data_IF_256594181332
#
_entry.id   IF_256594181332
#
_cell.length_a   1.000
_cell.length_b   1.000
_cell.length_c   1.000
_cell.angle_alpha   90.00
_cell.angle_beta   90.00
_cell.angle_gamma   90.00
#
_symmetry.space_group_name_H-M   'P 1'
#
loop_
_entity.id
_entity.type
_entity.pdbx_description
1 polymer ?
#
# COMPACT_ATOMS: atom_id res chain seq x y z
N UNK A 1 -8.56 4.82 -5.49
CA UNK A 1 -9.39 5.36 -4.22
C UNK A 1 -9.19 3.95 -3.65
N UNK A 2 -8.12 2.75 -3.40
CA UNK A 2 -8.87 1.32 -2.53
C UNK A 2 -7.88 1.42 -1.23
N UNK A 3 -7.31 2.78 -1.26
CA UNK A 3 -6.48 2.90 0.74
C UNK A 3 -7.46 3.19 1.14
N UNK A 4 -8.61 4.12 0.82
CA UNK A 4 -10.02 4.32 1.56
C UNK A 4 -10.53 3.59 2.22
N UNK A 5 -10.50 2.21 1.94
CA UNK A 5 -11.39 1.27 2.01
C UNK A 5 -10.98 0.66 3.12
N UNK A 6 -9.36 0.70 3.27
CA UNK A 6 -8.40 0.20 4.45
C UNK A 6 -8.61 0.36 6.00
N UNK A 7 -8.34 1.96 4.94
CA UNK A 7 -8.24 2.87 6.05
C UNK A 7 -9.30 3.00 7.46
N UNK A 8 -10.39 2.82 7.02
CA UNK A 8 -11.52 2.45 7.36
C UNK A 8 -11.76 1.94 8.95
N UNK A 9 -11.30 0.66 8.69
CA UNK A 9 -10.96 -0.36 9.62
C UNK A 9 -10.80 -0.20 10.90
N UNK A 10 -9.38 0.38 10.87
CA UNK A 10 -8.33 0.85 11.49
C UNK A 10 -8.95 2.00 12.37
N UNK A 11 -9.63 3.26 11.92
CA UNK A 11 -10.16 4.45 12.01
C UNK A 11 -11.28 4.07 12.98
N UNK A 12 -12.07 3.32 13.04
CA UNK A 12 -12.76 3.29 14.21
C UNK A 12 -12.45 2.50 15.75
N UNK A 13 -11.43 2.16 15.40
CA UNK A 13 -10.55 1.83 16.35
C UNK A 13 -10.32 3.10 17.30
N UNK A 14 -9.98 3.88 17.00
CA UNK A 14 -9.21 5.31 17.41
C UNK A 14 -10.57 5.74 17.79
N UNK A 15 -11.83 5.73 17.08
CA UNK A 15 -12.52 6.65 17.29
C UNK A 15 -13.35 6.30 18.53
N UNK A 16 -13.56 4.90 18.95
CA UNK A 16 -14.11 4.32 19.97
C UNK A 16 -13.10 4.36 21.07
N UNK A 17 -11.82 4.24 20.92
CA UNK A 17 -10.68 4.54 21.96
C UNK A 17 -10.83 5.77 22.93
N UNK A 18 -11.03 6.79 22.14
CA UNK A 18 -10.86 8.18 22.15
C UNK A 18 -12.01 9.20 22.12
N UNK A 19 -13.49 8.33 21.95
CA UNK A 19 -14.46 8.34 21.77
C UNK A 19 -14.60 9.87 20.64
N UNK A 20 -14.21 10.10 19.42
CA UNK A 20 -13.85 10.58 18.94
C UNK A 20 -15.66 11.08 17.98
N UNK A 21 -16.07 11.94 17.81
CA UNK A 21 -17.18 12.45 16.89
C UNK A 21 -16.78 11.59 15.40
N UNK A 22 -15.64 12.48 15.00
CA UNK A 22 -14.95 12.02 13.64
C UNK A 22 -13.25 11.68 13.55
N UNK A 23 -12.62 11.17 12.92
CA UNK A 23 -11.36 10.94 12.69
C UNK A 23 -10.65 10.39 11.43
N UNK A 24 -9.98 10.46 11.00
CA UNK A 24 -9.12 10.13 9.78
C UNK A 24 -7.78 10.01 9.75
N UNK A 25 -7.64 8.17 9.38
CA UNK A 25 -6.36 7.99 9.47
C UNK A 25 -5.78 8.99 7.67
N UNK A 26 -4.82 9.30 7.86
CA UNK A 26 -4.49 9.93 6.29
C UNK A 26 -4.25 9.14 5.29
N UNK A 27 -5.34 9.13 4.06
CA UNK A 27 -4.91 8.30 3.08
C UNK A 27 -3.41 8.90 2.00
N UNK A 28 -3.71 9.66 2.09
CA UNK A 28 -2.17 10.70 0.91
C UNK A 28 -1.33 9.90 1.94
N UNK A 29 -0.95 9.98 3.29
CA UNK A 29 0.29 9.57 3.92
C UNK A 29 0.78 7.93 3.10
N UNK A 30 -0.07 6.71 3.30
CA UNK A 30 0.08 5.46 2.52
C UNK A 30 0.19 5.46 1.45
N UNK A 31 -0.09 6.41 0.27
CA UNK A 31 -0.14 6.55 -1.18
C UNK A 31 0.95 7.06 -1.34
N UNK A 32 1.44 7.94 -0.75
CA UNK A 32 3.19 8.01 -1.20
C UNK A 32 3.72 7.22 -0.76
N UNK A 33 4.34 6.52 0.40
CA UNK A 33 4.91 5.40 0.63
C UNK A 33 4.29 3.79 -0.49
N UNK A 34 3.26 3.62 -0.66
CA UNK A 34 2.70 2.66 -2.00
C UNK A 34 3.70 3.07 -3.29
N UNK A 35 3.61 4.40 -3.48
CA UNK A 35 4.27 4.59 -4.78
C UNK A 35 5.23 4.32 -4.72
N UNK A 36 6.31 4.42 -3.41
CA UNK A 36 7.81 4.50 -3.79
C UNK A 36 8.10 3.45 -3.90
N UNK A 37 7.31 2.32 -2.99
CA UNK A 37 7.50 0.90 -2.38
C UNK A 37 7.08 0.16 -4.12
N UNK A 38 6.09 0.69 -4.67
CA UNK A 38 5.65 0.02 -6.17
C UNK A 38 6.63 0.37 -6.80
N UNK A 39 7.54 1.57 -7.50
CA UNK A 39 8.22 1.87 -8.17
C UNK A 39 9.87 1.56 -7.83
N UNK A 40 10.56 1.21 -6.52
CA UNK A 40 11.21 0.19 -6.49
C UNK A 40 11.23 -1.20 -6.57
N UNK A 41 9.99 -1.85 -6.05
CA UNK A 41 9.53 -3.04 -6.13
C UNK A 41 9.58 -3.37 -8.01
N UNK A 42 9.18 -2.25 -8.91
CA UNK A 42 9.39 -2.47 -10.24
C UNK A 42 11.02 -2.51 -11.05
N UNK A 43 11.62 -1.82 -10.07
CA UNK A 43 12.75 -1.40 -10.89
C UNK A 43 13.63 -2.96 -10.40
N UNK A 44 13.28 -3.17 -9.40
CA UNK A 44 14.12 -4.36 -8.48
C UNK A 44 14.09 -5.33 -9.68
N UNK A 45 12.58 -5.58 -10.23
CA UNK A 45 11.90 -6.63 -11.33
C UNK A 45 12.92 -6.98 -12.57
N UNK A 46 12.69 -5.35 -12.80
CA UNK A 46 13.61 -4.92 -14.05
C UNK A 46 14.89 -5.11 -13.85
N UNK A 47 15.62 -5.48 -12.59
CA UNK A 47 16.63 -5.82 -12.40
C UNK A 47 16.73 -7.50 -12.96
N UNK A 48 15.93 -8.02 -12.08
CA UNK A 48 16.00 -9.58 -11.87
C UNK A 48 15.33 -10.16 -13.36
N UNK A 49 15.17 -9.21 -14.22
CA UNK A 49 13.99 -9.89 -15.48
C UNK A 49 15.13 -9.22 -16.87
N UNK A 50 16.18 -8.47 -16.24
CA UNK A 50 17.00 -7.65 -17.60
C UNK A 50 17.98 -8.60 -18.55
N UNK A 51 17.48 -10.23 -18.45
CA UNK A 51 18.34 -11.56 -19.32
C UNK A 51 16.75 -11.70 -20.60
N UNK A 52 16.01 -11.49 -19.86
CA UNK A 52 14.66 -11.80 -20.64
C UNK A 52 14.51 -10.78 -21.66
N UNK A 53 13.73 -11.21 -22.83
CA UNK A 53 13.66 -10.31 -24.05
C UNK A 53 12.44 -9.50 -23.37
N UNK A 54 12.53 -8.09 -24.05
CA UNK A 54 11.64 -6.57 -23.87
C UNK A 54 10.28 -7.09 -24.33
N UNK A 55 9.46 -8.04 -25.43
CA UNK A 55 8.31 -8.51 -25.70
C UNK A 55 8.40 -9.97 -24.53
N UNK A 56 8.94 -10.56 -23.78
CA UNK A 56 8.33 -11.09 -23.04
C UNK A 56 7.16 -10.76 -21.97
N UNK A 57 6.56 -11.29 -21.91
CA UNK A 57 4.96 -11.81 -20.70
C UNK A 57 4.71 -11.16 -20.03
N UNK A 58 5.93 -11.52 -19.06
CA UNK A 58 5.88 -10.44 -18.00
C UNK A 58 6.61 -9.87 -17.43
N UNK A 59 7.25 -9.32 -18.66
CA UNK A 59 8.33 -7.91 -18.72
C UNK A 59 7.18 -6.99 -19.01
N UNK A 60 6.25 -7.03 -20.31
CA UNK A 60 5.39 -6.25 -20.76
C UNK A 60 4.11 -6.16 -20.02
N UNK A 61 4.20 -7.00 -19.14
CA UNK A 61 2.86 -6.82 -18.39
C UNK A 61 3.55 -5.77 -17.05
N UNK A 62 4.93 -5.73 -16.60
CA UNK A 62 5.17 -4.92 -15.49
C UNK A 62 5.50 -3.59 -16.10
N UNK A 63 5.96 -3.26 -17.75
CA UNK A 63 5.93 -2.38 -18.24
C UNK A 63 4.76 -1.79 -18.09
N UNK A 64 3.07 -2.19 -18.42
CA UNK A 64 2.32 -1.94 -18.66
C UNK A 64 1.52 -0.97 -17.24
N UNK A 65 2.11 -1.53 -16.27
CA UNK A 65 0.94 -1.21 -15.04
C UNK A 65 1.87 -1.02 -13.69
N UNK A 66 3.21 -0.38 -13.82
CA UNK A 66 4.23 0.03 -12.59
C UNK A 66 4.15 0.15 -11.58
N UNK A 67 2.99 1.74 -11.56
CA UNK A 67 2.59 2.13 -10.60
C UNK A 67 1.16 2.33 -10.80
N UNK A 68 0.09 1.72 -10.39
CA UNK A 68 -1.09 1.75 -10.17
C UNK A 68 -1.64 1.76 -9.14
N UNK A 69 -2.46 2.59 -8.68
CA UNK A 69 -3.14 2.83 -7.75
C UNK A 69 -4.07 1.45 -6.46
N UNK A 70 -3.87 0.77 -6.96
CA UNK A 70 -4.73 -0.63 -7.01
C UNK A 70 -4.03 -1.70 -5.61
N UNK A 71 -4.04 -2.34 -4.98
CA UNK A 71 -3.55 -3.16 -4.13
C UNK A 71 -4.50 -4.29 -3.77
N UNK A 72 -3.98 -5.07 -2.57
CA UNK A 72 -4.22 -5.64 -1.37
C UNK A 72 -4.30 -5.46 -0.13
N UNK A 73 -4.54 -6.75 0.62
CA UNK A 73 -4.63 -6.44 2.31
C UNK A 73 -3.07 -6.72 2.64
N UNK A 74 -2.59 -7.51 2.37
CA UNK A 74 -0.94 -7.93 3.16
C UNK A 74 -0.05 -6.82 2.36
N UNK A 75 -0.61 -6.19 1.21
CA UNK A 75 0.00 -5.01 0.59
C UNK A 75 0.10 -3.84 1.55
N UNK A 76 -1.19 -3.41 2.33
CA UNK A 76 -1.55 -2.56 3.77
C UNK A 76 -0.71 -3.11 4.68
N UNK A 77 -0.91 -4.38 4.99
CA UNK A 77 -0.10 -4.81 6.07
C UNK A 77 1.53 -4.31 6.12
N UNK A 78 1.93 -4.79 5.51
CA UNK A 78 3.23 -4.57 4.35
C UNK A 78 3.37 -2.82 4.72
N UNK A 79 2.94 -2.05 4.50
CA UNK A 79 2.83 -0.34 4.78
C UNK A 79 3.17 -0.02 5.81
N UNK A 80 1.72 -0.46 6.74
CA UNK A 80 2.01 0.24 7.78
C UNK A 80 2.63 -0.73 9.13
N UNK A 81 3.01 -2.02 8.74
CA UNK A 81 4.26 -2.06 9.43
C UNK A 81 5.67 -1.57 9.19
N UNK A 82 6.04 -1.16 7.89
CA UNK A 82 7.10 -0.82 7.47
C UNK A 82 7.50 0.60 7.65
N UNK A 83 6.08 1.96 7.38
CA UNK A 83 6.12 3.27 7.77
C UNK A 83 5.16 3.87 8.30
N UNK A 84 4.03 2.60 9.35
CA UNK A 84 3.22 3.14 10.37
C UNK A 84 2.15 4.06 9.60
N UNK A 85 1.33 4.67 10.38
CA UNK A 85 -0.08 5.64 10.19
C UNK A 85 0.32 7.31 10.89
N UNK A 86 -0.58 8.14 9.98
CA UNK A 86 -0.52 9.20 10.55
C UNK A 86 -2.16 9.87 10.54
N UNK A 87 -2.35 11.01 11.56
CA UNK A 87 -3.88 11.11 11.21
C UNK A 87 -3.72 12.19 10.09
N UNK A 88 -4.81 12.47 9.02
CA UNK A 88 -5.05 13.23 8.11
C UNK A 88 -4.91 14.76 8.68
N UNK A 89 -5.09 14.83 9.93
CA UNK A 89 -4.42 16.47 9.89
C UNK A 89 -3.42 16.66 10.25
N UNK A 90 -2.46 15.68 10.25
CA UNK A 90 -1.16 15.82 9.81
C UNK A 90 -0.16 15.81 8.65
N UNK A 91 -1.17 14.98 7.79
CA UNK A 91 -0.79 14.78 6.25
C UNK A 91 -1.80 14.84 5.73
N UNK A 92 -2.62 16.00 5.19
CA UNK A 92 -3.75 16.40 4.31
C UNK A 92 -3.74 15.69 3.03
N UNK A 93 -4.64 15.79 2.23
CA UNK A 93 -4.77 15.60 0.68
C UNK A 93 -4.34 16.81 0.00
N UNK A 94 -3.68 16.24 -0.74
CA UNK A 94 -3.02 17.01 -2.24
C UNK A 94 -4.22 16.95 -3.34
N UNK A 95 -4.04 17.76 -3.99
CA UNK A 95 -4.47 17.75 -5.54
C UNK A 95 -4.06 16.58 -6.13
N UNK A 96 -2.66 16.26 -6.09
CA UNK A 96 -2.14 14.58 -6.50
C UNK A 96 -2.50 13.77 -6.21
N UNK A 97 -2.82 13.57 -4.82
CA UNK A 97 -3.72 12.50 -3.97
C UNK A 97 -5.17 12.29 -4.59
N UNK A 98 -5.90 13.57 -4.65
CA UNK A 98 -7.47 13.67 -5.32
C UNK A 98 -7.60 13.38 -6.40
N UNK A 99 -6.76 13.50 -7.37
CA UNK A 99 -6.85 13.36 -9.03
C UNK A 99 -5.32 12.97 -8.87
N UNK A 100 -5.12 11.39 -9.00
CA UNK A 100 -3.69 10.85 -9.29
C UNK A 100 -3.81 10.45 -10.79
N UNK A 101 -4.42 10.98 -12.00
CA UNK A 101 -3.91 9.93 -12.91
C UNK A 101 -2.75 11.17 -13.92
N UNK A 102 -2.53 12.24 -13.51
CA UNK A 102 -1.62 12.76 -13.95
C UNK A 102 0.05 12.06 -13.33
N UNK A 103 0.05 12.32 -12.37
CA UNK A 103 1.09 12.06 -11.47
C UNK A 103 1.23 10.39 -11.54
N UNK A 104 0.46 9.59 -11.96
CA UNK A 104 1.09 8.21 -12.37
C UNK A 104 1.45 7.90 -13.69
N UNK A 105 0.64 8.92 -14.71
CA UNK A 105 1.66 8.94 -15.91
C UNK A 105 3.07 9.42 -15.56
N UNK A 106 3.56 10.74 -14.89
CA UNK A 106 4.69 10.66 -15.03
C UNK A 106 5.53 10.17 -14.29
N UNK A 107 5.48 9.23 -12.86
CA UNK A 107 6.00 8.18 -12.96
C UNK A 107 6.40 6.77 -13.66
N UNK A 108 4.83 6.77 -14.13
CA UNK A 108 4.88 5.82 -15.05
C UNK A 108 6.09 6.13 -16.68
N UNK A 109 6.34 7.09 -16.84
CA UNK A 109 7.20 7.24 -18.18
C UNK A 109 8.59 7.30 -17.47
N UNK A 110 8.46 7.27 -16.07
CA UNK A 110 10.45 7.68 -15.84
C UNK A 110 10.60 6.40 -15.29
N UNK A 111 9.55 5.30 -15.07
CA UNK A 111 9.81 4.37 -14.25
C UNK A 111 10.29 3.38 -15.55
N UNK A 112 9.65 3.75 -17.07
CA UNK A 112 9.90 3.01 -18.15
C UNK A 112 11.21 3.54 -18.52
N UNK A 113 11.47 4.72 -18.64
CA UNK A 113 12.86 5.35 -19.40
C UNK A 113 13.91 4.76 -18.41
N UNK A 114 13.44 4.42 -16.85
CA UNK A 114 14.91 3.53 -16.09
C UNK A 114 14.64 2.08 -16.65
N UNK A 115 14.01 1.52 -16.95
CA UNK A 115 13.72 0.40 -17.66
C UNK A 115 14.27 0.07 -18.37
N UNK A 116 14.49 0.65 -19.40
CA UNK A 116 15.59 0.74 -20.56
C UNK A 116 17.03 1.27 -20.47
N UNK A 117 17.17 1.90 -18.99
CA UNK A 117 18.81 2.64 -18.74
C UNK A 117 19.20 0.79 -17.97
N UNK A 118 18.57 0.44 -17.35
CA UNK A 118 18.84 -0.99 -16.90
C UNK A 118 18.96 -1.63 -17.90
N UNK A 119 18.27 -2.04 -18.77
CA UNK A 119 18.49 -3.27 -19.29
C UNK A 119 19.75 -3.03 -20.41
N UNK A 120 20.03 -1.83 -20.71
CA UNK A 120 21.06 -0.81 -21.65
C UNK A 120 22.02 -1.11 -20.94
N UNK A 121 22.37 -0.89 -19.52
CA UNK A 121 23.75 -1.24 -18.84
C UNK A 121 24.02 -2.57 -18.58
N UNK A 122 22.69 -3.91 -18.47
CA UNK A 122 23.06 -4.97 -18.33
C UNK A 122 23.91 -5.27 -19.29
N UNK A 123 23.30 -5.02 -20.84
CA UNK A 123 23.64 -5.69 -22.01
C UNK A 123 25.17 -5.30 -22.24
N UNK A 124 25.47 -3.92 -21.52
CA UNK A 124 26.85 -3.21 -21.41
C UNK A 124 27.93 -3.99 -20.36
N UNK A 125 27.22 -5.63 -19.78
CA UNK A 125 28.19 -6.02 -18.99
C UNK A 125 27.86 -5.83 -17.64
N UNK A 126 27.11 -4.96 -16.87
CA UNK A 126 26.67 -4.81 -16.02
C UNK A 126 25.90 -5.44 -14.85
N UNK A 127 26.30 -5.92 -13.74
CA UNK A 127 25.88 -7.00 -12.84
C UNK A 127 24.99 -6.59 -11.48
N UNK A 128 24.41 -6.98 -11.09
CA UNK A 128 23.60 -6.75 -9.93
C UNK A 128 24.12 -5.56 -8.98
N UNK A 129 25.41 -6.00 -8.60
CA UNK A 129 25.71 -4.62 -7.35
C UNK A 129 25.51 -3.25 -8.20
N UNK A 130 25.97 -3.25 -9.38
CA UNK A 130 26.13 -2.10 -10.40
C UNK A 130 24.92 -1.59 -10.49
N UNK A 131 23.97 -2.30 -11.27
CA UNK A 131 22.85 -1.95 -11.66
C UNK A 131 21.97 -1.46 -10.14
N UNK A 132 22.30 -1.92 -9.09
CA UNK A 132 21.58 -1.61 -7.39
C UNK A 132 21.91 -0.52 -7.47
N UNK A 133 23.16 0.18 -7.58
CA UNK A 133 23.48 1.37 -7.02
C UNK A 133 22.51 2.62 -7.72
N UNK A 134 22.40 2.23 -8.92
CA UNK A 134 21.90 3.16 -9.97
C UNK A 134 20.57 3.27 -9.60
N UNK A 135 20.26 2.38 -9.28
CA UNK A 135 18.53 2.36 -8.75
C UNK A 135 18.55 3.53 -7.74
N UNK A 136 19.24 3.53 -6.79
CA UNK A 136 18.81 4.18 -5.74
C UNK A 136 18.94 5.93 -6.19
N UNK A 137 20.28 6.47 -7.45
CA UNK A 137 19.93 7.51 -7.86
C UNK A 137 18.14 7.54 -8.69
N UNK A 138 17.87 6.36 -9.72
CA UNK A 138 16.59 6.32 -9.74
C UNK A 138 15.62 6.64 -9.24
N UNK A 139 15.38 5.98 -7.82
CA UNK A 139 14.79 6.26 -6.58
C UNK A 139 14.77 7.63 -5.96
N UNK A 140 15.67 8.23 -5.97
CA UNK A 140 15.71 9.33 -5.66
C UNK A 140 15.21 10.68 -6.77
N UNK A 141 15.09 10.16 -7.72
CA UNK A 141 14.31 11.00 -8.67
C UNK A 141 12.60 11.08 -8.27
N UNK A 142 12.13 9.44 -8.29
CA UNK A 142 10.82 9.13 -8.19
C UNK A 142 10.88 9.51 -6.60
N UNK A 143 11.29 9.98 -5.75
CA UNK A 143 10.93 9.99 -4.45
C UNK A 143 10.63 11.69 -4.63
N UNK A 144 11.84 12.25 -5.24
CA UNK A 144 11.23 14.11 -5.23
C UNK A 144 10.09 14.19 -6.13
N UNK A 145 9.84 13.46 -7.42
CA UNK A 145 8.20 13.77 -7.94
C UNK A 145 7.30 13.67 -7.03
N UNK A 146 7.66 12.33 -6.60
CA UNK A 146 6.79 12.22 -5.23
C UNK A 146 6.14 13.54 -3.92
N UNK A 147 7.28 13.70 -3.39
CA UNK A 147 7.31 14.94 -2.56
C UNK A 147 7.12 16.43 -3.19
N UNK A 148 7.08 16.57 -4.24
CA UNK A 148 6.55 17.90 -4.73
C UNK A 148 5.23 17.77 -5.41
N UNK A 149 5.05 16.58 -5.02
CA UNK A 149 2.92 16.61 -5.49
C UNK A 149 1.87 15.96 -4.84
N UNK A 150 2.64 15.55 -3.34
CA UNK A 150 1.77 14.71 -2.18
C UNK A 150 2.73 15.80 -1.15
N UNK A 151 3.94 16.49 -1.13
CA UNK A 151 4.17 16.76 0.27
C UNK A 151 4.89 15.85 0.83
N UNK A 152 5.87 16.13 1.64
CA UNK A 152 7.31 15.42 2.51
C UNK A 152 6.18 14.23 3.25
N UNK A 153 6.47 13.94 3.66
CA UNK A 153 6.14 12.90 4.75
C UNK A 153 6.38 12.76 6.27
N UNK A 154 5.75 12.92 7.44
CA UNK A 154 6.15 13.57 8.17
C UNK A 154 7.10 12.55 9.10
N UNK A 155 7.99 12.91 10.19
CA UNK A 155 9.13 12.27 10.38
C UNK A 155 8.33 11.87 11.81
N UNK A 156 8.19 13.44 12.84
CA UNK A 156 7.56 12.82 14.16
C UNK A 156 6.66 13.93 13.98
N UNK A 157 5.64 13.98 14.62
CA UNK A 157 4.87 15.32 14.66
C UNK A 157 3.88 15.10 16.40
N UNK A 158 3.15 16.22 16.57
CA UNK A 158 2.08 16.19 17.34
C UNK A 158 1.06 15.72 17.73
N UNK A 159 -0.06 14.99 18.18
CA UNK A 159 -1.40 15.46 17.49
C UNK A 159 -2.48 15.66 18.82
N UNK A 160 -3.13 16.51 18.63
CA UNK A 160 -4.18 17.23 19.30
C UNK A 160 -5.54 17.25 18.90
N UNK A 161 -6.46 16.55 19.86
CA UNK A 161 -7.86 16.43 19.26
C UNK A 161 -8.62 16.41 20.57
N UNK A 162 -10.62 17.13 19.91
CA UNK A 162 -11.25 16.66 21.40
C UNK A 162 -11.84 15.52 21.41
N UNK A 163 -12.83 14.84 22.37
CA UNK A 163 -13.81 14.22 22.28
C UNK A 163 -14.93 14.69 21.84
N UNK A 164 -15.76 14.28 21.89
CA UNK A 164 -17.18 14.41 21.66
C UNK A 164 -17.91 15.30 22.87
N UNK A 165 -16.60 14.97 24.20
CA UNK A 165 -17.55 15.86 25.50
C UNK A 165 -16.84 17.26 25.32
N UNK A 166 -16.03 18.02 24.27
CA UNK A 166 -15.29 18.77 24.54
C UNK A 166 -13.90 18.92 25.32
N UNK A 167 -13.19 17.21 25.82
CA UNK A 167 -12.18 17.08 26.50
C UNK A 167 -10.78 16.87 25.61
N UNK A 168 -9.95 17.75 25.60
CA UNK A 168 -8.41 17.78 24.79
C UNK A 168 -8.17 16.76 25.23
N UNK A 169 -7.30 15.59 23.77
CA UNK A 169 -6.53 14.91 23.70
C UNK A 169 -5.47 15.51 23.40
N UNK A 170 -4.11 14.93 23.75
CA UNK A 170 -2.53 15.05 22.79
C UNK A 170 -2.08 14.05 23.16
N UNK A 171 -1.34 14.12 22.12
CA UNK A 171 0.06 12.84 21.76
C UNK A 171 1.28 13.78 21.51
N UNK A 172 2.16 13.77 22.34
CA UNK A 172 3.62 14.55 21.18
C UNK A 172 4.92 13.74 20.98
N UNK A 173 5.23 14.28 20.26
CA UNK A 173 6.78 13.30 19.57
C UNK A 173 6.15 11.77 19.24
N UNK A 174 5.02 11.81 18.29
CA UNK A 174 4.81 10.88 17.97
C UNK A 174 5.60 10.90 16.42
N UNK A 175 6.31 8.96 16.43
CA UNK A 175 6.61 8.65 15.07
C UNK A 175 5.09 8.22 14.74
N UNK A 176 5.17 7.64 13.06
CA UNK A 176 4.17 7.47 12.43
C UNK A 176 4.26 5.74 12.86
N UNK A 177 4.66 5.03 13.72
CA UNK A 177 5.22 3.87 13.78
C UNK A 177 4.28 3.63 15.23
N UNK A 178 4.67 4.51 16.13
CA UNK A 178 4.56 4.47 17.33
C UNK A 178 3.27 4.98 17.43
N UNK A 179 2.44 5.88 16.53
CA UNK A 179 1.17 6.23 16.00
C UNK A 179 0.63 5.24 15.74
N UNK A 180 0.80 3.90 14.71
CA UNK A 180 0.11 3.02 14.59
C UNK A 180 0.38 1.80 15.81
N UNK A 181 1.58 1.81 16.63
CA UNK A 181 1.31 1.02 17.55
C UNK A 181 0.38 1.46 18.79
N UNK A 182 0.44 2.33 19.15
CA UNK A 182 0.08 3.31 20.59
C UNK A 182 -1.03 3.66 20.52
N UNK A 183 -1.58 4.55 19.72
CA UNK A 183 -2.91 5.15 19.26
C UNK A 183 -4.02 4.39 18.52
N UNK A 184 -3.27 3.76 17.50
CA UNK A 184 -4.10 3.14 16.73
C UNK A 184 -4.51 1.69 17.24
N UNK A 185 -3.50 0.90 17.95
CA UNK A 185 -3.36 -0.37 18.37
C UNK A 185 -3.85 -1.56 17.63
N UNK A 186 -4.05 -1.29 16.35
CA UNK A 186 -4.62 -2.56 15.54
C UNK A 186 -3.25 -4.07 15.16
N UNK A 187 -3.74 -4.81 15.57
CA UNK A 187 -3.45 -6.35 15.21
C UNK A 187 -2.79 -6.27 13.80
N UNK A 188 -2.69 -5.63 12.81
CA UNK A 188 -2.82 -5.38 12.06
C UNK A 188 -2.07 -6.62 11.21
N UNK A 189 -0.75 -7.04 11.94
CA UNK A 189 -0.72 -8.34 11.06
C UNK A 189 -0.63 -9.86 11.44
N UNK A 190 -2.27 -9.56 12.17
CA UNK A 190 -2.61 -11.36 13.00
C UNK A 190 -3.73 -11.08 12.02
N UNK A 191 -3.98 -10.71 10.90
CA UNK A 191 -5.14 -10.63 9.99
C UNK A 191 -4.64 -11.22 8.87
N UNK A 192 -5.73 -11.73 8.09
CA UNK A 192 -5.23 -12.87 7.29
C UNK A 192 -6.40 -12.56 6.05
N UNK A 193 -6.04 -13.12 4.28
CA UNK A 193 -7.44 -12.79 3.68
C UNK A 193 -7.99 -13.94 3.36
N UNK A 194 -9.05 -13.92 3.15
CA UNK A 194 -9.98 -15.09 2.52
C UNK A 194 -10.21 -14.81 1.11
N UNK A 195 -10.28 -15.77 0.53
CA UNK A 195 -11.19 -15.52 -0.84
C UNK A 195 -12.00 -16.61 -2.01
N UNK A 196 -12.85 -16.58 -2.37
CA UNK A 196 -13.72 -17.78 -2.80
C UNK A 196 -13.60 -17.91 -4.45
N UNK A 197 -12.94 -18.82 -4.81
CA UNK A 197 -12.05 -18.94 -6.33
C UNK A 197 -12.85 -20.10 -6.35
N UNK A 198 -13.98 -20.51 -6.72
CA UNK A 198 -14.37 -21.73 -7.45
C UNK A 198 -13.24 -22.54 -8.66
N UNK A 199 -12.68 -21.69 -8.89
CA UNK A 199 -11.61 -22.32 -10.35
C UNK A 199 -10.55 -23.07 -9.51
N UNK A 200 -10.29 -23.20 -7.90
CA UNK A 200 -9.15 -23.67 -7.41
C UNK A 200 -9.27 -24.33 -6.66
N UNK A 201 -8.77 -25.00 -6.07
CA UNK A 201 -9.14 -26.06 -4.65
C UNK A 201 -9.37 -25.32 -3.14
N UNK A 202 -10.34 -25.47 -2.92
CA UNK A 202 -10.37 -24.90 -1.72
C UNK A 202 -9.36 -25.34 -0.50
N UNK A 203 -9.58 -24.98 0.65
CA UNK A 203 -8.54 -25.04 2.22
C UNK A 203 -6.77 -24.98 1.62
N UNK A 204 -6.50 -24.31 0.19
CA UNK A 204 -5.03 -24.22 -0.04
C UNK A 204 -4.60 -22.27 -0.37
N UNK A 205 -4.19 -22.17 0.15
CA UNK A 205 -3.19 -20.86 0.35
C UNK A 205 -2.79 -20.52 -0.83
N UNK A 206 -2.82 -19.68 -1.77
CA UNK A 206 -2.76 -18.43 -2.66
C UNK A 206 -1.97 -17.98 -2.73
N UNK A 207 -1.50 -17.13 -3.77
CA UNK A 207 -0.31 -15.84 -3.78
C UNK A 207 -0.62 -15.33 -5.52
N UNK A 208 0.08 -14.55 -5.97
CA UNK A 208 0.07 -14.14 -7.29
C UNK A 208 1.60 -13.48 -7.90
N UNK A 209 1.84 -14.44 -8.79
CA UNK A 209 3.15 -13.78 -9.07
C UNK A 209 3.34 -12.08 -9.67
N UNK A 210 4.56 -11.85 -9.23
CA UNK A 210 4.44 -10.17 -9.42
C UNK A 210 3.90 -9.19 -9.15
N UNK A 211 2.46 -9.85 -7.88
CA UNK A 211 1.85 -8.96 -7.16
C UNK A 211 2.32 -8.30 -5.96
N UNK A 212 2.93 -7.18 -5.95
CA UNK A 212 3.08 -6.77 -4.22
C UNK A 212 3.80 -5.38 -4.42
N UNK A 213 4.21 -4.78 -3.21
CA UNK A 213 4.78 -3.17 -2.75
C UNK A 213 6.11 -3.04 -2.52
N UNK A 214 6.41 -4.06 -1.39
CA UNK A 214 7.65 -3.77 -0.59
C UNK A 214 8.74 -4.65 -1.12
N UNK A 215 9.54 -4.83 -1.35
CA UNK A 215 10.70 -5.51 -1.94
C UNK A 215 11.14 -6.22 -0.58
N UNK A 216 11.10 -7.49 -0.41
CA UNK A 216 11.22 -8.36 1.09
C UNK A 216 9.98 -8.08 1.79
N UNK A 217 8.85 -7.26 1.39
CA UNK A 217 8.08 -7.40 2.44
C UNK A 217 6.83 -9.59 2.21
N UNK A 218 5.30 -9.08 2.87
CA UNK A 218 4.97 -10.27 2.73
C UNK A 218 4.37 -10.66 1.26
N UNK A 219 4.41 -11.83 0.83
CA UNK A 219 3.52 -11.85 -0.45
C UNK A 219 2.19 -11.22 -0.51
N UNK A 220 0.84 -11.49 -1.19
CA UNK A 220 -0.14 -11.32 -1.17
C UNK A 220 -0.68 -13.34 -0.71
N UNK A 221 -1.19 -13.28 0.27
CA UNK A 221 -2.07 -14.41 0.83
C UNK A 221 -2.99 -14.54 0.60
N UNK A 222 -3.96 -15.69 -0.20
CA UNK A 222 -5.18 -15.69 0.09
C UNK A 222 -5.64 -17.23 0.37
N UNK A 223 -6.37 -17.44 1.69
CA UNK A 223 -6.46 -19.27 2.39
C UNK A 223 -8.04 -19.10 1.10
N UNK A 224 -8.19 -20.02 0.23
CA UNK A 224 -9.05 -20.62 -0.55
C UNK A 224 -10.41 -21.18 -0.08
N UNK A 225 -11.83 -20.85 0.42
CA UNK A 225 -12.67 -21.45 0.88
C UNK A 225 -13.94 -20.90 0.50
N UNK A 226 -14.89 -22.09 0.95
CA UNK A 226 -16.38 -21.89 0.23
C UNK A 226 -16.65 -20.54 0.84
N UNK A 227 -17.55 -20.54 -0.64
CA UNK A 227 -18.57 -18.80 -0.12
C UNK A 227 -19.31 -19.51 1.31
N UNK A 228 -19.74 -20.54 2.24
CA UNK A 228 -21.14 -20.22 3.14
C UNK A 228 -19.65 -20.17 4.12
N UNK A 229 -18.34 -20.78 4.65
CA UNK A 229 -17.40 -20.59 5.20
C UNK A 229 -17.33 -19.27 5.51
N UNK A 230 -16.54 -18.71 3.92
CA UNK A 230 -16.25 -17.00 4.31
C UNK A 230 -17.23 -16.05 4.82
N UNK A 231 -19.14 -16.57 4.36
CA UNK A 231 -20.10 -15.39 4.98
C UNK A 231 -20.17 -15.48 6.73
N UNK A 232 -19.96 -16.89 7.11
CA UNK A 232 -20.14 -17.29 8.42
C UNK A 232 -19.33 -16.67 8.92
N UNK A 233 -18.20 -16.75 8.58
CA UNK A 233 -16.89 -15.71 9.11
C UNK A 233 -17.17 -14.30 9.33
N UNK A 234 -17.20 -14.23 8.23
CA UNK A 234 -17.73 -12.37 7.88
C UNK A 234 -18.96 -12.44 8.88
N UNK A 235 -20.09 -12.65 9.32
CA UNK A 235 -20.62 -12.90 10.27
C UNK A 235 -20.20 -12.54 11.57
N UNK A 236 -19.42 -13.45 11.84
CA UNK A 236 -18.85 -13.34 13.41
C UNK A 236 -18.10 -12.40 13.58
N UNK A 237 -17.30 -12.06 12.18
CA UNK A 237 -16.66 -10.47 12.99
C UNK A 237 -17.13 -9.34 13.16
N UNK A 238 -18.01 -9.25 11.79
CA UNK A 238 -19.52 -8.10 12.57
C UNK A 238 -20.08 -8.16 14.04
N UNK A 239 -20.63 -9.04 14.57
CA UNK A 239 -20.83 -9.54 15.53
C UNK A 239 -20.03 -9.34 16.71
N UNK A 240 -18.55 -9.74 16.60
CA UNK A 240 -17.81 -9.24 17.80
C UNK A 240 -17.51 -7.97 17.42
N UNK A 241 -18.16 -6.77 16.65
CA UNK A 241 -17.86 -5.46 16.43
C UNK A 241 -16.60 -4.90 16.42
N UNK A 242 -16.50 -5.97 15.35
CA UNK A 242 -15.34 -5.37 14.14
C UNK A 242 -15.88 -4.83 12.43
N UNK A 243 -15.65 -4.04 11.72
CA UNK A 243 -15.68 -4.38 10.13
C UNK A 243 -15.13 -5.37 9.77
N UNK A 244 -15.52 -5.94 8.86
CA UNK A 244 -15.15 -6.46 7.72
C UNK A 244 -14.57 -6.16 6.22
N UNK A 245 -13.17 -5.92 5.85
CA UNK A 245 -12.90 -5.64 4.88
C UNK A 245 -13.14 -6.45 3.46
N UNK A 246 -13.78 -6.27 2.88
CA UNK A 246 -13.77 -6.83 1.68
C UNK A 246 -13.50 -6.42 0.24
N UNK A 247 -13.21 -7.65 -1.37
CA UNK A 247 -13.17 -7.00 -2.45
C UNK A 247 -14.45 -7.29 -3.10
N UNK A 248 -15.13 -6.99 -3.85
CA UNK A 248 -15.89 -7.34 -4.94
C UNK A 248 -15.71 -6.91 -6.48
N UNK A 249 -16.07 -7.37 -7.36
CA UNK A 249 -16.34 -6.32 -8.68
C UNK A 249 -17.87 -5.67 -8.84
N UNK A 250 -17.24 -3.97 -8.15
CA UNK A 250 -18.25 -3.30 -7.35
C UNK A 250 -19.14 -2.81 -9.32
N UNK A 251 -18.48 -3.28 -10.30
CA UNK A 251 -19.18 -2.60 -11.23
C UNK A 251 -21.00 -3.45 -11.75
N UNK A 252 -20.78 -4.64 -11.15
CA UNK A 252 -21.60 -5.07 -11.84
C UNK A 252 -23.03 -5.18 -10.94
N UNK A 253 -24.15 -5.53 -11.62
CA UNK A 253 -25.41 -5.29 -10.95
C UNK A 253 -25.38 -3.97 -9.74
N UNK A 254 -25.32 -2.73 -9.58
CA UNK A 254 -25.49 -1.58 -9.21
C UNK A 254 -26.88 -1.15 -9.41
#
# INVERSE_FOLDING_TARGET
>A
MLALCRTNVLRLKVINKYKLEEFELSQSYLFFWDKLEKANFFLEKMIDLADRDVDDRDVQYLLSRPVDDGGQWDMFVNLVTKHGLVPKSVYPESHSSGASSRLNWIVKVKLREFAVRIRAEYAAGARGGHLRSQKEAMMTEIYRILAITLGEPPKTFDWATRDKNGKYIEVKGMTPKKFAEEVVGYPITETLSLINDPRNTYSRLYTVEHLGNIVGGNPVRYVNTEIATMKQLAVTVLESGRPVWFGADVGQFR
#
